data_IF_100855118552
#
_entry.id   IF_100855118552
#
_cell.length_a   1.000
_cell.length_b   1.000
_cell.length_c   1.000
_cell.angle_alpha   90.00
_cell.angle_beta   90.00
_cell.angle_gamma   90.00
#
_symmetry.space_group_name_H-M   'P 1'
#
loop_
_entity.id
_entity.type
_entity.pdbx_description
1 polymer ?
#
# COMPACT_ATOMS: atom_id res chain seq x y z
N UNK A 1 -0.55 -10.26 -13.06
CA UNK A 1 -0.92 -8.57 -13.28
C UNK A 1 0.76 -8.26 -12.31
N UNK A 2 1.19 -7.24 -12.81
CA UNK A 2 2.37 -6.55 -12.22
C UNK A 2 2.36 -6.45 -10.76
N UNK A 3 3.44 -6.58 -10.11
CA UNK A 3 3.59 -6.32 -8.27
C UNK A 3 3.82 -4.99 -8.42
N UNK A 4 3.54 -4.28 -7.72
CA UNK A 4 3.64 -3.01 -7.39
C UNK A 4 3.77 -2.56 -5.64
N UNK A 5 4.08 -1.32 -5.02
CA UNK A 5 4.34 -1.35 -3.87
C UNK A 5 4.11 0.23 -3.48
N UNK A 6 3.45 0.48 -2.96
CA UNK A 6 2.24 2.06 -2.55
C UNK A 6 3.17 2.84 -1.85
N UNK A 7 3.93 3.68 -1.77
CA UNK A 7 4.79 4.35 -0.68
C UNK A 7 3.92 6.02 0.07
N UNK A 8 3.91 5.76 1.32
CA UNK A 8 3.18 6.47 1.96
C UNK A 8 1.66 5.77 2.58
N UNK A 9 1.25 5.66 3.60
CA UNK A 9 -0.08 4.93 3.89
C UNK A 9 -0.74 6.06 4.48
N UNK A 10 -0.56 6.90 4.65
CA UNK A 10 -1.26 8.13 4.96
C UNK A 10 -2.81 8.05 4.29
N UNK A 11 -3.87 9.21 4.73
CA UNK A 11 -5.08 9.17 4.43
C UNK A 11 -5.48 9.47 2.75
N UNK A 12 -4.18 9.18 1.87
CA UNK A 12 -4.91 9.37 0.96
C UNK A 12 -4.39 8.05 -0.12
N UNK A 13 -3.93 6.79 1.06
CA UNK A 13 -3.26 5.65 0.60
C UNK A 13 -4.75 4.74 0.03
N UNK A 14 -5.82 4.90 1.15
CA UNK A 14 -7.48 4.12 0.76
C UNK A 14 -7.69 4.48 -0.70
N UNK A 15 -7.78 5.76 -0.81
CA UNK A 15 -8.65 5.85 -2.19
C UNK A 15 -7.64 5.35 -3.79
N UNK A 16 -6.14 5.84 -3.19
CA UNK A 16 -5.04 4.88 -4.52
C UNK A 16 -5.37 3.66 -4.50
N UNK A 17 -5.42 2.62 -3.17
CA UNK A 17 -5.72 1.01 -3.23
C UNK A 17 -7.15 0.71 -4.05
N UNK A 18 -8.04 1.89 -3.63
CA UNK A 18 -9.62 1.44 -4.65
C UNK A 18 -9.47 1.77 -6.07
N UNK A 19 -8.68 2.98 -6.28
CA UNK A 19 -8.72 3.01 -7.55
C UNK A 19 -7.66 1.64 -8.61
N UNK A 20 -6.66 1.42 -7.68
CA UNK A 20 -5.62 0.37 -8.30
C UNK A 20 -6.81 -0.90 -8.03
N UNK A 21 -7.00 -1.46 -7.47
CA UNK A 21 -8.24 -2.28 -7.55
C UNK A 21 -9.31 -2.26 -8.62
N UNK A 22 -10.08 -1.21 -8.92
CA UNK A 22 -10.62 -1.15 -9.64
C UNK A 22 -10.29 -1.50 -11.38
N UNK A 23 -8.86 -0.81 -11.36
CA UNK A 23 -8.47 -0.79 -13.02
C UNK A 23 -7.87 -2.18 -13.40
N UNK A 24 -8.00 -3.12 -11.91
CA UNK A 24 -7.14 -4.52 -12.60
C UNK A 24 -6.11 -5.01 -13.36
N UNK A 25 -5.42 -3.74 -12.94
CA UNK A 25 -3.87 -3.60 -14.14
C UNK A 25 -2.75 -3.93 -13.19
N UNK A 26 -2.60 -3.72 -12.00
CA UNK A 26 -1.85 -4.39 -10.87
C UNK A 26 -2.18 -4.91 -9.35
N UNK A 27 -1.20 -5.55 -9.25
CA UNK A 27 -1.30 -6.03 -7.71
C UNK A 27 -0.46 -5.53 -6.22
N UNK A 28 -1.18 -5.13 -5.58
CA UNK A 28 -0.50 -4.48 -4.77
C UNK A 28 0.18 -5.39 -3.64
N UNK A 29 1.61 -5.18 -3.66
CA UNK A 29 2.29 -6.47 -2.83
C UNK A 29 2.58 -5.90 -1.57
N UNK A 30 2.37 -4.67 -0.99
CA UNK A 30 2.77 -4.04 -0.05
C UNK A 30 2.05 -2.33 0.18
N UNK A 31 3.06 -1.90 1.37
CA UNK A 31 2.99 -0.46 1.62
C UNK A 31 4.49 -0.25 2.17
N UNK A 32 5.04 1.02 1.92
CA UNK A 32 6.11 1.55 2.51
C UNK A 32 5.51 2.49 3.03
N UNK A 33 6.06 2.90 4.56
CA UNK A 33 5.69 4.07 5.15
C UNK A 33 6.43 4.21 6.55
N UNK A 34 6.20 4.70 7.19
CA UNK A 34 6.81 4.86 9.02
C UNK A 34 7.42 3.90 9.44
N UNK A 35 8.11 4.07 9.97
CA UNK A 35 8.62 2.79 10.65
C UNK A 35 7.74 2.27 11.93
N UNK A 36 7.27 3.23 12.70
CA UNK A 36 5.87 3.08 13.45
C UNK A 36 5.26 2.23 12.94
N UNK A 37 4.73 2.12 11.49
CA UNK A 37 3.25 2.07 10.95
C UNK A 37 3.59 0.36 10.48
N UNK A 38 5.01 0.04 10.28
CA UNK A 38 5.09 -1.37 10.15
C UNK A 38 4.58 -2.37 11.13
N UNK A 39 3.98 -3.48 10.25
CA UNK A 39 3.31 -4.61 10.70
C UNK A 39 1.37 -3.98 10.59
N UNK A 40 1.19 -2.88 10.51
CA UNK A 40 -0.30 -2.68 10.63
C UNK A 40 -0.93 -2.74 8.97
N UNK A 41 -2.19 -3.08 9.27
CA UNK A 41 -3.05 -2.89 7.91
C UNK A 41 -3.59 -1.99 7.56
N UNK A 42 -3.43 -1.74 6.22
CA UNK A 42 -4.11 -0.52 5.37
C UNK A 42 -5.60 -1.16 4.86
N UNK A 43 -6.94 -1.26 4.98
CA UNK A 43 -7.84 -2.32 4.32
C UNK A 43 -6.92 -3.56 4.51
N UNK A 44 -6.40 -4.34 3.09
CA UNK A 44 -6.13 -5.58 3.28
C UNK A 44 -4.85 -6.23 2.59
N UNK A 45 -4.12 -4.37 2.87
CA UNK A 45 -2.31 -4.35 2.63
C UNK A 45 -1.37 -4.34 4.04
N UNK A 46 -0.55 -5.26 4.45
CA UNK A 46 0.36 -4.41 5.36
C UNK A 46 1.26 -3.62 4.76
N UNK A 47 1.83 -2.95 5.82
CA UNK A 47 2.75 -2.15 5.75
C UNK A 47 3.63 -3.11 5.87
N UNK A 48 5.03 -3.19 4.88
CA UNK A 48 5.78 -4.12 5.03
C UNK A 48 7.34 -3.81 4.84
N UNK A 49 7.59 -2.42 5.22
CA UNK A 49 8.48 -1.24 5.36
C UNK A 49 8.69 -0.37 5.24
N UNK A 50 9.66 0.73 5.44
CA UNK A 50 10.49 1.72 5.62
C UNK A 50 11.41 2.44 4.71
N UNK A 51 10.94 3.78 3.92
CA UNK A 51 12.13 4.41 3.16
C UNK A 51 13.17 4.98 4.37
N UNK A 52 13.10 4.78 5.32
CA UNK A 52 14.30 4.79 6.28
C UNK A 52 14.41 4.05 6.81
#
# INVERSE_FOLDING_TARGET
MKKIILIGGGGHCKSVIDVIEQERKFKIAGIIDKPSLIGTKILRYSVIGSDK
#
